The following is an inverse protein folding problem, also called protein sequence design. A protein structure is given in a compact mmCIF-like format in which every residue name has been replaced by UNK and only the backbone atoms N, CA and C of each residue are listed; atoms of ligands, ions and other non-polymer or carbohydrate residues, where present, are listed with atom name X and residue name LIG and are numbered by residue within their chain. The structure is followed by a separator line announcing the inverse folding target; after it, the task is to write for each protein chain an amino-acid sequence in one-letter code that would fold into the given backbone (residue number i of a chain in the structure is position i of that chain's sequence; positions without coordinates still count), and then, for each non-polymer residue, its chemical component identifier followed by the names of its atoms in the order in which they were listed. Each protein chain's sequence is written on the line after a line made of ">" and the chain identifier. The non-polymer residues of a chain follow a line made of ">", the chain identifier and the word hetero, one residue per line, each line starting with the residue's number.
data_IF_493628462433
#
_entry.id   IF_493628462433
#
_cell.length_a   1.000
_cell.length_b   1.000
_cell.length_c   1.000
_cell.angle_alpha   90.00
_cell.angle_beta   90.00
_cell.angle_gamma   90.00
#
_symmetry.space_group_name_H-M   'P 1'
#
loop_
_entity.id
_entity.type
_entity.pdbx_description
1 polymer ?
#
# COMPACT_ATOMS: atom_id res chain seq x y z
N UNK A 1 10.88 7.36 -20.70
CA UNK A 1 9.97 8.30 -19.47
C UNK A 1 8.34 8.17 -19.56
N UNK A 2 7.35 8.88 -19.78
CA UNK A 2 5.87 8.48 -19.55
C UNK A 2 5.57 7.73 -19.45
N UNK A 3 5.00 6.62 -20.55
CA UNK A 3 5.33 4.58 -20.55
C UNK A 3 5.82 4.11 -19.71
N UNK A 4 7.21 4.65 -19.72
CA UNK A 4 8.22 3.80 -18.96
C UNK A 4 7.81 4.46 -17.06
N UNK A 5 7.84 5.43 -16.63
CA UNK A 5 6.53 5.24 -15.60
C UNK A 5 5.59 4.81 -15.26
N UNK A 6 4.48 4.99 -16.11
CA UNK A 6 3.65 4.30 -15.86
C UNK A 6 4.09 2.71 -15.84
N UNK A 7 4.15 1.45 -16.33
CA UNK A 7 5.14 0.87 -16.77
C UNK A 7 5.80 0.07 -14.84
N UNK A 8 6.53 1.47 -14.66
CA UNK A 8 7.26 1.27 -13.31
C UNK A 8 6.27 1.17 -12.22
N UNK A 9 4.85 1.86 -12.57
CA UNK A 9 3.61 2.00 -11.86
C UNK A 9 3.18 0.67 -11.23
N UNK A 10 3.49 0.32 -12.71
CA UNK A 10 2.37 -1.05 -12.95
C UNK A 10 3.11 -2.12 -12.29
N UNK A 11 4.11 -2.05 -12.19
CA UNK A 11 5.23 -3.27 -11.97
C UNK A 11 5.31 -3.19 -10.34
N UNK A 12 4.95 -1.80 -9.59
CA UNK A 12 5.07 -1.61 -8.11
C UNK A 12 3.52 -2.22 -7.67
N UNK A 13 2.61 -1.95 -8.59
CA UNK A 13 1.42 -2.18 -8.51
C UNK A 13 1.30 -4.22 -8.49
N UNK A 14 1.94 -4.72 -9.14
CA UNK A 14 1.84 -6.03 -9.15
C UNK A 14 2.85 -6.40 -8.24
N UNK A 15 3.69 -6.22 -7.47
CA UNK A 15 4.59 -6.37 -6.38
C UNK A 15 3.24 -6.05 -5.18
N UNK A 16 2.83 -4.87 -5.35
CA UNK A 16 1.43 -5.11 -4.18
C UNK A 16 0.65 -6.21 -3.96
N UNK A 17 0.28 -6.43 -5.01
CA UNK A 17 -0.81 -7.22 -5.44
C UNK A 17 -0.25 -8.74 -5.24
N UNK A 18 1.18 -9.34 -5.21
CA UNK A 18 2.08 -10.71 -5.26
C UNK A 18 2.22 -10.44 -3.74
N UNK A 19 2.95 -9.63 -2.80
CA UNK A 19 2.42 -9.85 -1.47
C UNK A 19 1.27 -9.54 -0.71
N UNK A 20 0.35 -9.10 -1.24
CA UNK A 20 -1.15 -9.38 -0.74
C UNK A 20 -1.50 -10.79 -0.44
N UNK A 21 -1.36 -11.61 -1.99
CA UNK A 21 -1.52 -13.16 -2.90
C UNK A 21 -0.62 -13.53 -1.47
N UNK A 22 0.52 -13.55 -1.34
CA UNK A 22 1.35 -14.45 -0.65
C UNK A 22 1.21 -14.54 0.95
N UNK A 23 0.19 -13.00 1.47
CA UNK A 23 -0.23 -12.44 3.16
C UNK A 23 -1.38 -13.26 3.22
N UNK A 24 -1.95 -13.54 2.10
CA UNK A 24 -3.41 -14.05 2.88
C UNK A 24 -3.53 -16.07 2.30
N UNK A 25 -2.36 -16.20 1.26
CA UNK A 25 -2.28 -17.66 1.05
C UNK A 25 -2.47 -18.93 2.12
N UNK A 26 -2.69 -18.47 3.91
CA UNK A 26 -2.82 -19.70 4.48
C UNK A 26 -4.21 -19.32 5.21
N UNK A 27 -4.91 -17.63 5.85
CA UNK A 27 -5.88 -17.06 5.68
C UNK A 27 -5.96 -15.90 5.56
N UNK A 28 -7.17 -15.25 5.91
CA UNK A 28 -6.95 -13.79 5.77
C UNK A 28 -6.77 -13.14 7.21
N UNK A 29 -7.00 -13.85 8.20
CA UNK A 29 -6.29 -13.85 9.30
C UNK A 29 -4.92 -13.41 9.53
N UNK A 30 -4.01 -13.89 8.99
CA UNK A 30 -2.09 -13.67 9.17
C UNK A 30 -2.77 -11.89 8.41
N UNK A 31 -3.62 -11.67 7.40
CA UNK A 31 -3.70 -10.05 6.80
C UNK A 31 -4.16 -8.96 7.59
N UNK A 32 -5.13 -9.80 9.05
CA UNK A 32 -5.84 -9.16 9.56
C UNK A 32 -5.70 -7.57 10.12
N UNK A 33 -4.20 -7.55 10.64
CA UNK A 33 -4.05 -5.87 10.67
C UNK A 33 -4.21 -5.07 9.82
N UNK A 34 -4.29 -5.01 8.22
CA UNK A 34 -5.16 -3.84 7.45
C UNK A 34 -6.48 -3.70 7.63
N UNK A 35 -7.19 -4.69 8.41
CA UNK A 35 -8.74 -4.40 8.79
C UNK A 35 -8.64 -3.28 9.60
N UNK A 36 -9.92 -3.22 9.59
CA UNK A 36 -10.37 -1.85 10.51
C UNK A 36 -10.67 -2.44 12.35
N UNK A 37 -10.62 -1.43 13.17
CA UNK A 37 -10.51 -1.99 14.33
C UNK A 37 -11.68 -2.37 15.34
N UNK A 38 -12.95 -2.50 14.86
CA UNK A 38 -14.10 -3.79 15.19
C UNK A 38 -13.51 -4.88 14.66
N UNK A 39 -13.78 -5.04 12.98
CA UNK A 39 -12.57 -6.98 12.77
C UNK A 39 -11.93 -7.36 13.40
N UNK A 40 -10.36 -6.15 14.01
CA UNK A 40 -9.55 -6.76 15.25
C UNK A 40 -10.03 -7.65 15.72
N UNK A 41 -10.86 -6.59 16.68
CA UNK A 41 -11.48 -7.40 18.27
C UNK A 41 -12.25 -7.93 18.12
N UNK A 42 -13.20 -8.07 16.77
CA UNK A 42 -14.04 -9.56 16.25
C UNK A 42 -13.38 -10.35 16.42
N UNK A 43 -11.91 -10.92 15.50
CA UNK A 43 -10.94 -11.64 15.61
C UNK A 43 -10.49 -11.83 16.61
N UNK A 44 -9.75 -10.89 17.58
CA UNK A 44 -9.05 -11.09 18.89
C UNK A 44 -10.33 -12.24 19.88
N UNK A 45 -11.73 -11.43 19.65
CA UNK A 45 -12.97 -12.28 20.54
C UNK A 45 -13.22 -13.57 20.24
N UNK A 46 -12.76 -13.81 18.51
CA UNK A 46 -12.89 -14.94 18.36
C UNK A 46 -11.80 -16.20 18.26
N UNK A 47 -10.70 -15.80 18.80
CA UNK A 47 -9.55 -16.26 19.29
C UNK A 47 -8.72 -16.73 18.31
N UNK A 48 -8.97 -15.83 16.95
CA UNK A 48 -8.20 -16.62 15.57
C UNK A 48 -7.23 -15.90 15.96
N UNK A 49 -6.42 -14.65 16.99
CA UNK A 49 -5.26 -14.00 16.98
C UNK A 49 -4.94 -13.26 18.22
N UNK A 50 -4.00 -12.56 18.54
CA UNK A 50 -4.06 -11.50 19.74
C UNK A 50 -3.52 -10.43 19.48
N UNK A 51 -3.82 -8.91 20.14
CA UNK A 51 -3.58 -7.73 20.08
C UNK A 51 -1.73 -7.51 19.50
N UNK A 52 -1.29 -8.21 20.53
CA UNK A 52 -0.22 -8.33 20.48
C UNK A 52 0.92 -9.13 18.89
N UNK A 53 0.03 -10.10 18.59
CA UNK A 53 0.26 -10.69 17.13
C UNK A 53 -0.09 -9.56 16.06
N UNK A 54 -1.19 -8.80 16.14
CA UNK A 54 -1.31 -7.92 15.12
C UNK A 54 -0.37 -6.49 15.08
N UNK A 55 -0.27 -6.12 16.12
CA UNK A 55 0.87 -4.98 16.27
C UNK A 55 1.79 -5.67 16.04
N UNK A 56 2.75 -6.90 16.14
CA UNK A 56 4.02 -7.61 15.54
C UNK A 56 3.98 -7.24 14.11
N UNK A 57 2.55 -8.31 13.50
CA UNK A 57 2.70 -8.50 12.00
C UNK A 57 2.43 -7.16 11.15
N UNK A 58 1.95 -6.28 11.96
CA UNK A 58 2.07 -4.95 11.01
C UNK A 58 3.25 -4.27 11.22
N UNK A 59 3.63 -3.94 12.16
CA UNK A 59 5.19 -3.84 12.07
C UNK A 59 6.03 -4.47 11.26
N UNK A 60 6.23 -5.48 11.11
CA UNK A 60 7.04 -6.38 10.44
C UNK A 60 6.63 -5.90 8.80
N UNK A 61 5.01 -6.06 8.69
CA UNK A 61 4.92 -5.47 7.50
C UNK A 61 5.24 -3.75 6.74
N UNK A 62 4.51 -3.08 7.59
CA UNK A 62 5.54 -2.04 7.45
C UNK A 62 7.19 -1.62 7.05
N UNK A 63 7.83 -2.46 8.14
CA UNK A 63 9.09 -2.05 8.14
C UNK A 63 9.62 -3.04 6.79
N UNK A 64 9.35 -3.87 5.87
CA UNK A 64 9.57 -4.67 4.91
C UNK A 64 8.87 -3.49 4.07
N UNK A 65 7.81 -3.19 3.72
CA UNK A 65 6.93 -2.87 2.69
C UNK A 65 7.07 -1.90 2.54
N UNK A 66 7.28 -0.45 3.18
CA UNK A 66 7.21 0.78 3.13
C UNK A 66 9.04 1.12 2.45
N UNK A 67 10.32 0.60 2.92
CA UNK A 67 11.89 0.91 2.59
C UNK A 67 11.90 -0.09 1.32
N UNK A 68 10.83 -1.44 0.79
CA UNK A 68 10.97 -1.59 -0.50
C UNK A 68 10.18 -0.98 -1.75
N UNK A 69 8.87 0.20 -1.32
CA UNK A 69 8.43 0.96 -2.30
C UNK A 69 9.19 1.99 -2.28
N UNK A 70 10.10 2.52 -1.35
CA UNK A 70 10.96 3.97 -1.30
C UNK A 70 12.08 3.15 -2.38
N UNK A 71 12.41 2.14 -1.95
CA UNK A 71 13.90 1.53 -2.72
C UNK A 71 13.61 1.45 -4.03
N UNK A 72 12.55 0.70 -4.41
CA UNK A 72 11.91 0.48 -6.35
C UNK A 72 12.16 2.51 -6.61
N UNK A 73 10.83 3.22 -6.07
CA UNK A 73 10.73 4.30 -6.45
C UNK A 73 12.01 5.10 -6.59
N UNK A 74 13.25 5.07 -6.11
CA UNK A 74 14.29 6.09 -6.05
C UNK A 74 15.61 4.82 -6.87
N UNK A 75 15.69 3.58 -6.80
CA UNK A 75 15.83 2.69 -8.20
C UNK A 75 15.56 3.26 -9.82
N UNK A 76 13.72 3.12 -9.95
CA UNK A 76 13.72 3.50 -11.13
C UNK A 76 13.89 4.83 -11.36
N UNK A 77 13.66 5.95 -10.65
CA UNK A 77 13.47 7.40 -11.11
C UNK A 77 15.28 7.52 -11.06
N UNK A 78 16.36 7.43 -10.22
CA UNK A 78 17.54 7.85 -10.29
C UNK A 78 18.37 6.79 -11.34
N UNK A 79 18.39 5.64 -11.17
CA UNK A 79 19.13 4.40 -11.45
C UNK A 79 18.64 4.38 -13.12
N UNK A 80 17.62 4.09 -13.22
CA UNK A 80 17.30 3.86 -14.73
C UNK A 80 16.53 5.03 -15.35
N UNK A 81 15.58 6.20 -14.70
CA UNK A 81 15.50 6.84 -15.69
C UNK A 81 16.25 8.51 -15.93
N UNK A 82 17.42 8.54 -14.97
CA UNK A 82 18.56 9.06 -14.80
C UNK A 82 18.13 10.75 -14.29
N UNK A 83 17.01 10.72 -13.32
CA UNK A 83 16.79 12.43 -13.07
C UNK A 83 17.62 12.85 -12.33
N UNK A 84 17.25 14.29 -12.67
CA UNK A 84 18.15 15.22 -12.12
C UNK A 84 17.68 16.30 -11.68
N UNK A 85 17.98 17.01 -10.19
CA UNK A 85 17.10 17.60 -9.99
C UNK A 85 15.56 17.74 -9.16
N UNK A 86 14.76 18.85 -8.48
CA UNK A 86 13.79 18.62 -7.90
C UNK A 86 12.72 17.83 -8.37
N UNK A 87 12.47 18.78 -9.18
CA UNK A 87 11.26 18.56 -9.97
C UNK A 87 11.21 17.04 -11.02
N UNK A 88 12.42 17.27 -11.83
CA UNK A 88 11.83 15.48 -12.36
C UNK A 88 12.19 14.14 -11.71
N UNK A 89 12.85 14.58 -10.50
CA UNK A 89 11.85 13.07 -9.50
C UNK A 89 11.05 13.06 -8.67
N UNK A 90 10.61 14.39 -8.30
CA UNK A 90 9.39 14.64 -7.73
C UNK A 90 8.26 13.80 -8.70
N UNK A 91 7.83 14.65 -9.20
CA UNK A 91 6.98 14.25 -10.53
C UNK A 91 6.89 12.71 -10.69
N UNK A 92 8.27 11.69 -11.00
CA UNK A 92 8.26 10.56 -11.34
C UNK A 92 8.09 9.86 -10.01
N UNK A 93 8.60 10.09 -9.03
CA UNK A 93 8.25 9.30 -7.51
C UNK A 93 6.52 9.09 -7.22
N UNK A 94 5.96 10.67 -7.62
CA UNK A 94 4.63 11.01 -7.12
C UNK A 94 3.99 10.49 -8.06
N UNK A 95 4.10 9.93 -9.41
CA UNK A 95 3.61 9.04 -10.89
C UNK A 95 3.08 7.23 -10.27
N UNK A 96 4.94 6.76 -9.81
CA UNK A 96 4.81 5.68 -9.35
C UNK A 96 4.25 5.37 -8.35
N UNK A 97 3.97 5.90 -7.38
CA UNK A 97 3.62 5.65 -6.17
C UNK A 97 1.67 5.96 -5.78
N UNK A 98 1.73 7.10 -6.74
CA UNK A 98 0.03 7.20 -7.62
C UNK A 98 -0.48 5.75 -8.25
N UNK A 99 0.04 5.10 -9.20
CA UNK A 99 -0.14 4.20 -10.12
C UNK A 99 -0.29 2.86 -8.94
N UNK A 100 0.68 3.00 -8.36
CA UNK A 100 0.43 1.64 -7.35
C UNK A 100 -0.92 1.64 -6.44
N UNK A 101 -1.30 3.18 -5.71
CA UNK A 101 -2.21 3.70 -4.97
C UNK A 101 -3.42 3.31 -5.79
N UNK A 102 -3.70 3.93 -7.30
CA UNK A 102 -4.63 3.37 -7.86
C UNK A 102 -4.93 1.67 -8.27
N UNK A 103 -3.97 0.57 -8.16
CA UNK A 103 -3.76 -0.29 -8.23
C UNK A 103 -4.54 -0.86 -6.89
N UNK A 104 -4.54 -0.56 -6.12
CA UNK A 104 -4.45 -0.77 -4.42
C UNK A 104 -5.92 -0.59 -4.27
N UNK A 105 -6.49 0.69 -4.76
CA UNK A 105 -7.60 1.76 -4.46
C UNK A 105 -8.61 0.74 -5.36
N UNK A 106 -8.79 0.09 -6.45
CA UNK A 106 -9.46 -0.05 -7.84
C UNK A 106 -9.62 -1.85 -7.93
N UNK A 107 -7.91 -2.24 -7.89
CA UNK A 107 -8.40 -3.57 -8.03
C UNK A 107 -8.39 -4.62 -6.79
N UNK A 108 -7.67 -3.76 -5.61
CA UNK A 108 -7.41 -4.58 -4.33
C UNK A 108 -8.81 -4.61 -3.40
N UNK A 109 -8.78 -3.06 -2.62
CA UNK A 109 -10.04 -2.53 -1.76
C UNK A 109 -11.40 -2.47 -2.44
N UNK A 110 -11.64 -2.40 -3.82
CA UNK A 110 -13.00 -2.39 -4.29
C UNK A 110 -13.62 -3.33 -4.86
N UNK A 111 -12.17 -4.55 -6.22
CA UNK A 111 -12.59 -5.51 -6.54
C UNK A 111 -12.35 -6.76 -5.60
N UNK A 112 -11.00 -6.79 -4.93
CA UNK A 112 -10.60 -8.23 -4.27
C UNK A 112 -11.35 -8.39 -3.75
N UNK A 113 -11.03 -7.47 -2.58
CA UNK A 113 -11.20 -7.31 -1.00
C UNK A 113 -13.28 -6.65 -1.28
N UNK A 114 -14.04 -6.17 -1.97
CA UNK A 114 -15.20 -5.60 -2.38
C UNK A 114 -15.85 -6.66 -3.09
N UNK A 115 -15.80 -7.80 -3.46
CA UNK A 115 -17.16 -8.43 -4.59
C UNK A 115 -16.03 -9.90 -4.88
N UNK A 116 -15.17 -10.44 -3.43
CA UNK A 116 -14.89 -11.84 -3.95
C UNK A 116 -14.42 -12.58 -2.06
N UNK A 117 -14.59 -13.34 -2.45
CA UNK A 117 -14.59 -14.17 -0.63
C UNK A 117 -13.23 -14.28 -0.43
N UNK A 118 -12.25 -13.82 -1.14
CA UNK A 118 -10.83 -14.17 -0.57
C UNK A 118 -10.43 -13.45 0.51
N UNK A 119 -10.94 -12.53 0.92
CA UNK A 119 -10.62 -11.62 2.23
C UNK A 119 -12.16 -11.67 3.36
N UNK A 120 -12.49 -12.81 3.12
CA UNK A 120 -13.69 -12.72 4.27
C UNK A 120 -12.76 -13.86 5.48
N UNK A 121 -13.07 -13.07 6.75
CA UNK A 121 -12.24 -13.71 8.06
C UNK A 121 -13.96 -14.53 8.34
N UNK A 122 -13.81 -15.87 9.01
CA UNK A 122 -15.26 -16.25 9.17
C UNK A 122 -15.48 -15.63 10.64
N UNK A 123 -16.87 -15.19 10.54
CA UNK A 123 -17.25 -15.04 11.93
C UNK A 123 -17.25 -13.36 12.03
N UNK A 124 -17.20 -12.61 10.60
CA UNK A 124 -17.01 -11.15 10.53
C UNK A 124 -17.63 -10.76 9.26
N UNK A 125 -18.36 -11.44 8.69
CA UNK A 125 -19.48 -11.25 7.74
C UNK A 125 -20.33 -10.64 7.76
N UNK A 126 -21.09 -9.69 9.18
CA UNK A 126 -21.62 -9.18 9.67
C UNK A 126 -20.93 -7.83 9.58
N UNK A 127 -19.95 -7.74 9.36
CA UNK A 127 -19.47 -6.54 9.89
C UNK A 127 -18.99 -6.21 8.00
N UNK A 128 -19.43 -6.75 6.80
CA UNK A 128 -18.81 -5.98 5.32
C UNK A 128 -20.06 -5.17 5.29
N UNK A 129 -19.70 -3.78 4.56
CA UNK A 129 -18.47 -3.41 3.85
C UNK A 129 -18.14 -2.93 5.01
N UNK A 130 -16.48 -3.56 5.22
CA UNK A 130 -15.33 -3.36 6.63
C UNK A 130 -15.35 -2.18 6.75
N UNK A 131 -15.21 -1.01 5.31
CA UNK A 131 -15.00 -0.09 5.53
C UNK A 131 -16.02 0.87 5.22
N UNK A 132 -16.58 1.93 5.73
CA UNK A 132 -17.37 2.80 5.15
C UNK A 132 -17.32 3.63 3.90
N UNK A 133 -17.78 4.21 2.85
CA UNK A 133 -17.90 5.05 2.03
C UNK A 133 -17.07 6.26 2.39
N UNK A 134 -17.37 7.06 3.58
CA UNK A 134 -16.52 7.98 4.34
C UNK A 134 -15.52 7.78 4.65
N UNK A 135 -15.43 7.22 5.14
CA UNK A 135 -13.78 6.29 5.49
C UNK A 135 -12.86 6.12 4.79
N UNK A 136 -13.32 5.22 3.52
CA UNK A 136 -12.46 5.31 2.11
C UNK A 136 -12.43 6.79 1.57
N UNK A 137 -13.24 7.51 1.55
CA UNK A 137 -13.05 8.75 1.09
C UNK A 137 -11.54 9.55 2.10
N UNK A 138 -11.68 9.37 3.12
CA UNK A 138 -10.87 9.69 4.25
C UNK A 138 -9.32 8.98 3.92
N UNK A 139 -9.12 7.80 3.47
CA UNK A 139 -8.35 6.79 3.26
C UNK A 139 -7.45 7.39 2.01
N UNK A 140 -8.20 7.64 0.92
CA UNK A 140 -8.05 8.14 -0.56
C UNK A 140 -7.58 9.56 -0.30
N UNK A 141 -7.29 10.62 0.53
CA UNK A 141 -7.46 11.76 0.80
C UNK A 141 -6.13 11.98 1.64
N UNK A 142 -6.08 11.28 2.26
CA UNK A 142 -4.97 10.82 3.30
C UNK A 142 -3.42 10.48 2.42
N UNK A 143 -4.24 9.30 1.76
CA UNK A 143 -2.97 8.92 1.10
C UNK A 143 -2.42 9.59 -0.24
N UNK A 144 -3.30 10.12 -0.63
CA UNK A 144 -2.81 11.31 -1.75
C UNK A 144 -1.73 12.42 -0.97
N UNK A 145 -2.59 12.93 -0.50
CA UNK A 145 -1.48 14.10 0.51
C UNK A 145 0.16 13.24 1.37
N UNK A 146 -0.05 11.71 1.48
CA UNK A 146 0.95 11.22 1.90
C UNK A 146 1.95 10.65 0.50
N UNK A 147 1.66 10.63 -0.29
CA UNK A 147 2.23 10.60 -1.76
C UNK A 147 2.97 11.64 -2.37
N UNK A 148 2.16 12.83 -1.97
CA UNK A 148 2.85 14.15 -2.21
C UNK A 148 4.16 14.68 -1.54
N UNK A 149 3.66 14.44 0.18
CA UNK A 149 4.60 14.63 0.93
C UNK A 149 5.72 13.85 0.91
N UNK A 150 5.60 12.24 0.25
CA UNK A 150 6.71 11.64 0.61
C UNK A 150 7.74 11.31 -0.93
N UNK A 151 7.25 11.79 -2.03
CA UNK A 151 7.69 12.44 -3.43
C UNK A 151 8.33 13.80 -3.20
N UNK A 152 7.79 15.08 -2.33
CA UNK A 152 8.74 15.86 -2.29
C UNK A 152 9.74 15.35 -1.36
N UNK A 153 9.75 14.66 -0.10
CA UNK A 153 10.96 14.46 0.68
C UNK A 153 11.77 14.09 -0.25
N UNK A 154 11.70 12.43 -0.32
CA UNK A 154 12.47 11.46 -1.45
C UNK A 154 13.43 12.77 -2.55
N UNK A 155 12.64 13.49 -3.13
CA UNK A 155 13.43 14.44 -4.65
C UNK A 155 13.94 15.12 -3.71
N UNK A 156 13.46 16.00 -2.79
CA UNK A 156 14.23 16.79 -1.91
C UNK A 156 15.97 16.32 -1.58
N UNK A 157 15.80 15.15 -1.03
CA UNK A 157 17.43 14.41 -0.29
C UNK A 157 18.01 14.37 -1.70
N UNK A 158 17.57 13.54 -2.72
CA UNK A 158 18.18 13.15 -3.51
C UNK A 158 18.47 14.34 -4.47
N UNK A 159 18.12 15.51 -4.57
CA UNK A 159 18.32 16.60 -5.25
C UNK A 159 19.76 16.93 -4.27
N UNK A 160 19.77 16.78 -2.99
CA UNK A 160 21.28 17.72 -2.54
C UNK A 160 22.77 16.31 -3.26
N UNK A 161 21.99 15.14 -3.41
CA UNK A 161 23.57 14.13 -4.29
C UNK A 161 23.60 14.20 -5.51
N UNK A 162 22.59 14.89 -6.40
CA UNK A 162 22.25 14.62 -7.94
C UNK A 162 22.66 16.30 -8.53
N UNK A 163 22.53 17.09 -7.73
CA UNK A 163 23.52 17.93 -8.05
C UNK A 163 24.99 17.68 -9.45
#
# INVERSE_FOLDING_TARGET
>A
MVLQIVLEGLVLGALLVLVCVVGIRKSPVDMVYLYPPKVRERCVKLGLTTPERIKRDRVIFNATCIPGYIIYALVCVYAINGARGFLAGFWQIAAILFIMGLIDRFFIDEYWVGRTDAWVIPGTEDLKPYISARDKCKKWLLSTVWVVFLASVLSGIATLFTR
#
